data_IF_252265794172
#
_entry.id   IF_252265794172
#
_cell.length_a   1.000
_cell.length_b   1.000
_cell.length_c   1.000
_cell.angle_alpha   90.00
_cell.angle_beta   90.00
_cell.angle_gamma   90.00
#
_symmetry.space_group_name_H-M   'P 1'
#
loop_
_entity.id
_entity.type
_entity.pdbx_description
1 polymer ?
#
# COMPACT_ATOMS: atom_id res chain seq x y z
N UNK A 1 10.85 -6.29 -25.16
CA UNK A 1 11.00 -5.79 -23.56
C UNK A 1 12.26 -4.64 -22.99
N UNK A 2 11.92 -3.77 -22.86
CA UNK A 2 12.75 -2.82 -22.15
C UNK A 2 13.41 -3.49 -20.83
N UNK A 3 14.32 -3.69 -20.86
CA UNK A 3 15.28 -4.16 -19.20
C UNK A 3 14.80 -4.00 -17.85
N UNK A 4 14.49 -2.74 -18.21
CA UNK A 4 14.12 -1.48 -17.30
C UNK A 4 12.58 -2.06 -16.21
N UNK A 5 11.68 -2.22 -17.07
CA UNK A 5 10.68 -2.87 -17.10
C UNK A 5 10.57 -4.21 -16.25
N UNK A 6 11.60 -4.98 -16.41
CA UNK A 6 11.59 -6.35 -15.89
C UNK A 6 12.41 -6.06 -14.28
N UNK A 7 13.28 -5.74 -13.87
CA UNK A 7 13.94 -5.17 -13.06
C UNK A 7 12.81 -4.45 -12.18
N UNK A 8 11.50 -3.64 -12.49
CA UNK A 8 10.87 -2.79 -11.52
C UNK A 8 10.02 -4.02 -11.13
N UNK A 9 9.61 -4.85 -11.44
CA UNK A 9 8.99 -6.23 -10.99
C UNK A 9 9.52 -6.61 -9.98
N UNK A 10 11.01 -7.07 -9.63
CA UNK A 10 11.32 -7.55 -8.77
C UNK A 10 11.62 -6.24 -7.30
N UNK A 11 11.33 -5.63 -7.52
CA UNK A 11 11.61 -4.21 -6.57
C UNK A 11 10.74 -4.67 -5.47
N UNK A 12 9.10 -5.18 -5.44
CA UNK A 12 8.17 -5.61 -3.91
C UNK A 12 8.49 -7.05 -3.56
N UNK A 13 9.17 -8.07 -4.41
CA UNK A 13 9.65 -9.25 -3.61
C UNK A 13 11.28 -9.25 -3.19
N UNK A 14 12.04 -8.00 -3.81
CA UNK A 14 13.64 -8.18 -3.23
C UNK A 14 13.13 -7.43 -1.61
N UNK A 15 12.26 -5.85 -1.96
CA UNK A 15 11.90 -5.45 -0.25
C UNK A 15 11.35 -6.72 0.58
N UNK A 16 10.80 -7.24 0.40
CA UNK A 16 10.21 -8.18 1.29
C UNK A 16 11.41 -9.65 1.79
N UNK A 17 11.86 -9.66 0.56
CA UNK A 17 13.06 -10.85 1.06
C UNK A 17 14.04 -10.33 2.19
N UNK A 18 14.71 -8.83 1.68
CA UNK A 18 15.41 -8.30 2.43
C UNK A 18 15.07 -7.89 3.90
N UNK A 19 13.73 -7.69 4.11
CA UNK A 19 12.59 -7.84 5.36
C UNK A 19 12.40 -8.81 6.19
N UNK A 20 12.26 -10.41 5.53
CA UNK A 20 12.24 -11.35 5.97
C UNK A 20 13.66 -12.28 6.11
N UNK A 21 14.70 -11.65 5.80
CA UNK A 21 16.28 -11.99 5.83
C UNK A 21 16.71 -11.43 7.03
N UNK A 22 16.22 -9.85 7.36
CA UNK A 22 16.55 -9.01 8.41
C UNK A 22 15.90 -9.68 9.96
N UNK A 23 14.56 -9.77 8.99
CA UNK A 23 13.30 -10.39 10.55
C UNK A 23 14.29 -12.03 11.00
N UNK A 24 14.39 -12.85 10.12
CA UNK A 24 15.18 -14.14 10.45
C UNK A 24 16.03 -14.51 11.21
N UNK A 25 17.03 -12.88 11.82
CA UNK A 25 17.81 -12.77 12.40
C UNK A 25 17.51 -12.51 14.08
N UNK A 26 16.16 -11.94 14.38
CA UNK A 26 15.86 -11.59 15.44
C UNK A 26 14.58 -11.94 15.81
N UNK A 27 13.68 -12.43 14.85
CA UNK A 27 12.18 -13.46 15.46
C UNK A 27 12.50 -14.60 15.78
N UNK A 28 11.76 -15.36 16.20
CA UNK A 28 11.71 -17.07 16.72
C UNK A 28 10.58 -17.05 15.29
N UNK A 29 10.53 -18.44 15.24
CA UNK A 29 10.36 -19.61 14.14
C UNK A 29 8.52 -19.16 13.28
N UNK A 30 8.15 -18.97 14.87
CA UNK A 30 6.62 -18.66 15.24
C UNK A 30 5.92 -17.32 14.56
N UNK A 31 6.74 -16.41 15.26
CA UNK A 31 6.39 -14.69 14.76
C UNK A 31 7.21 -14.47 13.31
N UNK A 32 8.50 -15.39 12.47
CA UNK A 32 9.08 -14.82 11.01
C UNK A 32 7.51 -15.34 10.32
N UNK A 33 7.53 -17.08 10.73
CA UNK A 33 6.29 -17.64 9.72
C UNK A 33 5.01 -16.95 9.59
N UNK A 34 4.61 -15.98 10.56
CA UNK A 34 3.37 -15.20 10.78
C UNK A 34 3.74 -13.72 9.51
N UNK A 35 4.64 -13.14 9.77
CA UNK A 35 5.24 -12.48 9.29
C UNK A 35 6.11 -12.40 7.94
N UNK A 36 6.16 -13.68 7.34
CA UNK A 36 6.30 -13.99 6.20
C UNK A 36 4.78 -14.51 5.53
N UNK A 37 4.09 -14.86 6.05
CA UNK A 37 3.03 -15.06 5.61
C UNK A 37 1.98 -13.76 5.28
N UNK A 38 2.08 -12.73 6.00
CA UNK A 38 1.28 -11.27 5.81
C UNK A 38 1.83 -10.83 3.98
N UNK A 39 2.93 -10.88 3.43
CA UNK A 39 3.89 -11.11 2.42
C UNK A 39 2.50 -11.90 1.19
N UNK A 40 2.60 -12.87 1.62
CA UNK A 40 1.57 -13.79 0.94
C UNK A 40 0.38 -13.94 0.54
N UNK A 41 -0.53 -13.66 2.12
CA UNK A 41 -1.33 -12.80 1.89
C UNK A 41 -1.99 -11.53 1.27
N UNK A 42 -0.49 -10.76 1.52
CA UNK A 42 -0.91 -9.55 0.62
C UNK A 42 -1.10 -9.45 -0.26
N UNK A 43 -0.85 -10.75 -1.64
CA UNK A 43 -1.34 -10.92 -2.76
C UNK A 43 -2.09 -11.03 -3.22
N UNK A 44 -3.00 -11.70 -2.29
CA UNK A 44 -4.72 -11.80 -2.20
C UNK A 44 -5.07 -11.02 -2.71
N UNK A 45 -4.87 -9.66 -1.60
CA UNK A 45 -5.47 -8.03 -1.33
C UNK A 45 -5.53 -7.65 -2.71
N UNK A 46 -4.73 -7.70 -3.72
CA UNK A 46 -4.84 -7.56 -5.13
C UNK A 46 -6.14 -7.85 -5.81
N UNK A 47 -6.40 -8.61 -5.28
CA UNK A 47 -7.93 -9.19 -6.67
C UNK A 47 -9.35 -8.16 -6.20
N UNK A 48 -9.61 -7.41 -5.65
CA UNK A 48 -10.51 -7.06 -5.62
C UNK A 48 -10.56 -5.63 -6.40
N UNK A 49 -9.03 -5.32 -6.49
CA UNK A 49 -8.75 -4.17 -7.01
C UNK A 49 -9.23 -4.17 -8.88
N UNK A 50 -8.35 -6.00 -9.02
CA UNK A 50 -8.25 -5.96 -10.02
C UNK A 50 -9.59 -5.92 -10.80
N UNK A 51 -10.84 -6.77 -10.01
CA UNK A 51 -12.49 -6.91 -10.18
C UNK A 51 -13.02 -5.88 -10.33
N UNK A 52 -12.47 -4.75 -9.63
CA UNK A 52 -12.86 -3.05 -9.81
C UNK A 52 -12.98 -2.25 -11.15
N UNK A 53 -10.94 -3.05 -11.43
CA UNK A 53 -10.70 -2.31 -12.67
C UNK A 53 -11.56 -3.18 -14.10
N UNK A 54 -11.75 -4.02 -14.10
CA UNK A 54 -12.57 -5.08 -15.33
C UNK A 54 -13.90 -4.94 -15.00
N UNK A 55 -14.49 -4.55 -13.85
CA UNK A 55 -16.05 -3.86 -14.09
C UNK A 55 -15.77 -2.51 -14.30
N UNK A 56 -15.06 -1.35 -14.54
CA UNK A 56 -15.22 -0.06 -14.71
C UNK A 56 -14.69 -0.23 -16.26
N UNK A 57 -13.64 -0.94 -16.71
CA UNK A 57 -13.81 -1.10 -18.17
C UNK A 57 -15.12 -1.94 -19.11
N UNK A 58 -15.57 -2.55 -18.27
CA UNK A 58 -16.70 -3.23 -19.05
C UNK A 58 -17.91 -1.95 -19.09
N UNK A 59 -17.98 -1.41 -18.16
CA UNK A 59 -18.83 -0.26 -18.17
C UNK A 59 -19.10 0.98 -18.19
N UNK A 60 -17.91 0.87 -19.37
CA UNK A 60 -17.44 2.16 -19.92
C UNK A 60 -16.70 3.54 -19.13
N UNK A 61 -16.55 3.17 -17.65
CA UNK A 61 -16.36 4.24 -17.04
C UNK A 61 -15.33 5.07 -17.52
N UNK A 62 -14.37 3.96 -17.84
CA UNK A 62 -12.64 4.36 -18.56
C UNK A 62 -12.35 5.04 -19.80
N UNK A 63 -13.73 5.15 -20.58
CA UNK A 63 -13.44 5.60 -21.95
C UNK A 63 -13.79 6.79 -22.10
N UNK A 64 -14.13 7.54 -20.81
CA UNK A 64 -14.54 9.69 -20.78
C UNK A 64 -13.38 10.05 -20.18
N UNK A 65 -12.56 10.01 -20.04
CA UNK A 65 -11.36 10.54 -19.04
C UNK A 65 -11.44 12.09 -19.58
N UNK A 66 -11.96 12.63 -20.33
CA UNK A 66 -11.94 14.02 -20.60
C UNK A 66 -12.50 15.17 -19.52
N UNK A 67 -13.36 14.01 -18.30
CA UNK A 67 -13.73 15.12 -17.42
C UNK A 67 -12.90 14.51 -16.06
N UNK A 68 -12.01 15.99 -15.87
CA UNK A 68 -11.50 15.56 -14.38
C UNK A 68 -12.29 15.51 -13.49
N UNK A 69 -13.41 15.44 -13.18
CA UNK A 69 -14.24 14.54 -11.94
C UNK A 69 -14.32 13.35 -12.54
N UNK A 70 -14.70 13.07 -13.46
CA UNK A 70 -14.47 11.63 -13.52
C UNK A 70 -13.28 11.01 -13.26
N UNK A 71 -12.05 11.04 -13.84
CA UNK A 71 -10.61 10.89 -13.19
C UNK A 71 -10.81 10.63 -11.85
N UNK A 72 -10.90 11.97 -11.43
CA UNK A 72 -10.80 11.82 -9.80
C UNK A 72 -12.05 10.84 -8.67
N UNK A 73 -12.96 10.80 -9.43
CA UNK A 73 -13.58 9.67 -8.84
C UNK A 73 -13.24 8.18 -9.08
N UNK A 74 -12.89 7.56 -10.12
CA UNK A 74 -12.26 6.71 -10.52
C UNK A 74 -10.84 6.35 -9.60
N UNK A 75 -10.10 7.48 -9.96
CA UNK A 75 -8.83 7.19 -8.78
C UNK A 75 -8.91 6.98 -7.48
N UNK A 76 -10.12 7.44 -7.13
CA UNK A 76 -10.28 7.41 -5.56
C UNK A 76 -11.32 6.40 -4.97
N UNK A 77 -12.05 6.33 -5.69
CA UNK A 77 -13.05 5.45 -5.13
C UNK A 77 -13.20 4.26 -6.02
N UNK A 78 -12.98 3.76 -6.89
CA UNK A 78 -12.68 2.51 -8.26
C UNK A 78 -10.92 1.59 -7.51
N UNK A 79 -9.88 2.84 -7.61
CA UNK A 79 -8.67 2.32 -7.22
C UNK A 79 -8.04 2.41 -6.60
N UNK A 80 -7.98 3.97 -5.74
CA UNK A 80 -7.33 3.92 -4.80
C UNK A 80 -8.21 2.93 -3.41
N UNK A 81 -9.35 3.42 -3.30
CA UNK A 81 -10.60 2.64 -2.25
C UNK A 81 -9.97 0.99 -2.23
N UNK A 82 -9.88 0.24 -3.12
CA UNK A 82 -10.38 -0.89 -3.64
C UNK A 82 -8.63 -1.54 -3.22
N UNK A 83 -7.76 -0.43 -3.96
CA UNK A 83 -6.79 -0.59 -3.35
C UNK A 83 -5.75 -0.80 -1.49
N UNK A 84 -6.18 -0.13 -0.99
CA UNK A 84 -6.08 0.00 0.13
C UNK A 84 -7.07 -1.02 1.09
N UNK A 85 -8.55 -0.98 0.73
CA UNK A 85 -9.34 -1.82 1.68
C UNK A 85 -9.01 -2.46 2.02
N UNK A 86 -8.80 -3.62 1.24
CA UNK A 86 -8.56 -4.70 1.42
C UNK A 86 -6.95 -5.33 1.82
N UNK A 87 -5.98 -4.48 1.71
CA UNK A 87 -4.66 -4.40 2.37
C UNK A 87 -5.35 -3.80 4.07
N UNK A 88 -6.15 -2.90 4.35
CA UNK A 88 -7.28 -2.31 5.79
C UNK A 88 -7.53 -3.61 6.40
N UNK A 89 -8.42 -4.90 5.90
CA UNK A 89 -9.06 -5.33 6.29
C UNK A 89 -8.22 -6.52 6.65
N UNK A 90 -7.32 -6.88 5.89
CA UNK A 90 -6.19 -8.08 6.26
C UNK A 90 -5.04 -7.76 7.12
N UNK A 91 -4.95 -6.60 7.31
CA UNK A 91 -4.08 -6.25 8.74
C UNK A 91 -5.24 -5.50 10.14
N UNK A 92 -5.91 -4.88 9.63
CA UNK A 92 -6.84 -4.77 11.33
C UNK A 92 -7.28 -6.24 11.70
N UNK A 93 -7.69 -6.96 11.12
CA UNK A 93 -8.94 -7.90 11.46
C UNK A 93 -7.75 -9.49 11.60
N UNK A 94 -6.97 -9.37 10.88
CA UNK A 94 -6.20 -10.94 10.70
C UNK A 94 -5.50 -10.87 11.48
N UNK A 95 -3.99 -9.54 11.09
CA UNK A 95 -2.45 -9.26 11.64
C UNK A 95 -2.79 -9.04 13.45
N UNK A 96 -3.39 -8.09 13.32
CA UNK A 96 -3.21 -6.78 14.71
C UNK A 96 -3.87 -7.41 16.06
N UNK A 97 -4.80 -8.55 15.52
CA UNK A 97 -5.90 -9.34 16.95
C UNK A 97 -4.42 -10.11 17.30
N UNK A 98 -3.58 -10.08 16.70
CA UNK A 98 -2.13 -11.76 16.91
C UNK A 98 -1.33 -11.15 17.88
N UNK A 99 -1.00 -11.73 19.02
CA UNK A 99 -0.36 -11.77 19.88
C UNK A 99 1.08 -11.06 19.85
N UNK A 100 2.10 -11.48 18.42
CA UNK A 100 3.41 -11.12 17.55
C UNK A 100 3.43 -9.61 17.33
N UNK A 101 1.92 -8.98 17.51
CA UNK A 101 1.67 -7.59 17.43
C UNK A 101 2.22 -7.53 18.75
N UNK A 102 3.10 -6.85 19.31
CA UNK A 102 3.20 -6.52 20.80
C UNK A 102 3.72 -4.60 20.85
N UNK A 103 4.55 -4.22 19.58
CA UNK A 103 4.23 -2.98 19.74
C UNK A 103 3.69 -2.11 18.43
N UNK A 104 3.41 -0.74 18.78
CA UNK A 104 2.45 0.40 17.59
C UNK A 104 3.80 -0.14 16.39
N UNK A 105 5.12 -0.27 16.09
CA UNK A 105 5.83 -0.20 14.58
C UNK A 105 5.73 -1.42 14.17
N UNK A 106 5.45 -2.76 14.61
CA UNK A 106 4.97 -3.94 14.48
C UNK A 106 3.63 -4.21 13.50
N UNK A 107 2.94 -2.63 13.21
CA UNK A 107 1.59 -2.97 12.64
C UNK A 107 2.29 -2.18 11.11
N UNK A 108 3.32 -1.39 11.52
CA UNK A 108 3.67 -0.98 10.19
C UNK A 108 4.58 -1.98 9.61
N UNK A 109 5.83 -2.65 10.14
CA UNK A 109 6.34 -3.93 9.35
C UNK A 109 5.13 -5.21 8.60
N UNK A 110 4.26 -4.93 9.37
CA UNK A 110 3.20 -5.86 9.09
C UNK A 110 2.14 -5.16 7.64
N UNK A 111 2.02 -3.91 7.85
CA UNK A 111 1.68 -3.40 7.08
C UNK A 111 2.43 -3.08 5.45
N UNK A 112 3.93 -3.05 5.48
CA UNK A 112 4.73 -3.14 4.24
C UNK A 112 4.89 -4.55 3.63
N UNK A 113 4.86 -5.56 4.31
CA UNK A 113 4.44 -6.71 4.20
C UNK A 113 3.44 -7.00 3.20
N UNK A 114 2.23 -6.86 3.76
CA UNK A 114 0.84 -6.92 3.06
C UNK A 114 0.97 -6.14 1.52
N UNK A 115 1.65 -5.07 1.92
CA UNK A 115 1.77 -3.76 0.43
C UNK A 115 2.66 -4.26 -0.60
N UNK A 116 3.92 -5.12 -0.16
CA UNK A 116 4.75 -5.77 -1.03
C UNK A 116 4.02 -6.84 -1.78
N UNK A 117 3.74 -7.89 -1.03
CA UNK A 117 2.58 -8.43 -1.72
C UNK A 117 1.76 -8.01 -2.51
N UNK A 118 1.09 -7.16 -1.97
CA UNK A 118 -0.25 -6.32 -3.75
C UNK A 118 0.73 -6.13 -4.45
N UNK A 119 1.61 -4.89 -4.10
CA UNK A 119 2.61 -3.98 -5.00
C UNK A 119 3.63 -5.69 -6.25
N UNK A 120 4.16 -7.05 -5.88
CA UNK A 120 4.16 -7.71 -6.28
C UNK A 120 2.84 -8.06 -7.78
N UNK A 121 1.90 -8.39 -7.52
CA UNK A 121 0.69 -8.61 -8.70
C UNK A 121 0.45 -7.23 -8.84
N UNK A 122 0.40 -6.19 -8.45
CA UNK A 122 -0.61 -5.10 -8.88
C UNK A 122 0.45 -4.72 -10.44
N UNK A 123 2.28 -5.03 -10.05
CA UNK A 123 2.93 -4.13 -10.55
C UNK A 123 2.82 -4.71 -12.11
N UNK A 124 3.00 -5.76 -12.37
CA UNK A 124 2.80 -7.13 -13.63
C UNK A 124 1.16 -6.70 -14.06
N UNK A 125 0.51 -6.73 -13.33
CA UNK A 125 -0.97 -6.53 -13.64
C UNK A 125 -1.13 -5.11 -14.72
N UNK A 126 -0.99 -4.02 -13.61
CA UNK A 126 -0.85 -2.59 -14.52
C UNK A 126 0.13 -2.44 -15.83
N UNK A 127 1.50 -3.24 -15.94
CA UNK A 127 2.39 -3.59 -16.96
C UNK A 127 1.52 -4.14 -18.20
N UNK A 128 0.92 -5.11 -18.19
CA UNK A 128 0.47 -5.98 -19.24
C UNK A 128 -0.87 -5.88 -19.14
N UNK A 129 -1.85 -5.21 -18.52
CA UNK A 129 -3.21 -5.12 -18.70
C UNK A 129 -3.48 -3.56 -19.18
N UNK A 130 -2.94 -2.82 -19.24
CA UNK A 130 -3.22 -1.28 -19.66
C UNK A 130 -2.62 -0.42 -20.93
N UNK A 131 -3.55 -0.33 -21.79
CA UNK A 131 -3.09 0.46 -23.08
C UNK A 131 -2.30 2.04 -22.40
N UNK A 132 -2.01 2.70 -23.23
CA UNK A 132 -1.61 4.06 -23.08
C UNK A 132 -2.20 5.37 -22.53
N UNK A 133 -3.07 4.99 -21.50
CA UNK A 133 -3.22 5.65 -20.61
C UNK A 133 -2.55 6.11 -19.53
N UNK A 134 -1.02 5.05 -19.04
CA UNK A 134 0.10 4.68 -17.76
C UNK A 134 0.97 4.86 -18.60
N UNK A 135 1.90 5.71 -18.02
CA UNK A 135 3.08 5.70 -18.39
C UNK A 135 4.25 4.61 -18.04
N UNK A 136 4.49 3.38 -18.58
CA UNK A 136 4.48 2.41 -17.83
C UNK A 136 5.59 2.19 -17.40
N UNK A 137 6.80 2.55 -17.62
CA UNK A 137 8.35 2.93 -16.61
C UNK A 137 7.83 3.86 -15.63
N UNK A 138 6.93 4.76 -15.44
CA UNK A 138 6.86 5.54 -14.12
C UNK A 138 6.03 4.42 -13.59
N UNK A 139 4.85 4.18 -13.63
CA UNK A 139 4.23 2.95 -12.80
C UNK A 139 5.21 1.91 -12.58
N UNK A 140 5.57 1.26 -13.49
CA UNK A 140 6.53 -0.11 -12.91
C UNK A 140 7.45 0.42 -11.56
N UNK A 141 8.27 1.48 -11.84
CA UNK A 141 8.90 2.04 -10.97
C UNK A 141 8.17 2.79 -9.57
N UNK A 142 7.59 3.76 -9.71
CA UNK A 142 6.80 3.80 -8.49
C UNK A 142 5.77 3.45 -7.95
N UNK A 143 5.22 2.43 -8.42
CA UNK A 143 4.16 1.69 -7.80
C UNK A 143 4.91 0.92 -6.56
N UNK A 144 5.69 0.52 -6.81
CA UNK A 144 6.33 -0.34 -5.31
C UNK A 144 6.50 0.39 -3.88
N UNK A 145 7.25 1.45 -4.35
CA UNK A 145 7.66 2.65 -3.58
C UNK A 145 6.30 3.71 -3.03
N UNK A 146 5.27 3.62 -3.70
CA UNK A 146 4.21 4.31 -3.21
C UNK A 146 3.46 3.42 -2.50
N UNK A 147 3.26 2.30 -3.17
CA UNK A 147 2.75 0.87 -1.31
C UNK A 147 3.39 1.04 -0.61
N UNK A 148 4.85 1.09 -0.80
CA UNK A 148 5.82 0.68 0.44
C UNK A 148 5.32 2.61 1.48
N UNK A 149 5.43 3.74 0.98
CA UNK A 149 4.72 4.86 1.67
C UNK A 149 3.41 4.37 2.04
N UNK A 150 2.53 4.47 1.41
CA UNK A 150 1.51 4.97 2.10
C UNK A 150 1.16 2.95 2.67
N UNK A 151 1.50 2.01 2.35
CA UNK A 151 1.51 0.99 3.61
C UNK A 151 1.95 1.34 4.90
N UNK A 152 3.04 2.40 5.00
CA UNK A 152 3.70 2.70 6.42
C UNK A 152 2.68 3.84 6.93
N UNK A 153 2.03 4.13 6.54
CA UNK A 153 0.66 5.23 6.90
C UNK A 153 -0.32 4.18 7.50
N UNK A 154 -0.63 3.24 6.81
CA UNK A 154 -1.83 2.24 6.86
C UNK A 154 -1.48 1.65 8.19
N UNK A 155 -0.08 1.15 8.20
CA UNK A 155 0.33 0.39 9.16
C UNK A 155 0.67 1.40 10.56
N UNK A 156 0.73 2.33 10.34
CA UNK A 156 1.00 3.02 11.87
C UNK A 156 -0.92 3.46 12.44
N UNK A 157 -1.50 4.37 11.50
CA UNK A 157 -2.81 4.14 12.33
C UNK A 157 -3.69 3.08 13.00
N UNK A 158 -2.97 1.83 12.04
CA UNK A 158 -3.99 0.45 12.69
C UNK A 158 -3.20 0.12 13.66
N UNK A 159 -2.10 -0.03 13.73
CA UNK A 159 -0.75 -0.58 14.61
C UNK A 159 -0.96 0.47 16.15
N UNK A 160 -1.10 1.41 15.94
CA UNK A 160 -0.89 3.35 16.88
C UNK A 160 -2.62 2.46 17.59
N UNK A 161 -3.75 2.16 16.54
CA UNK A 161 -5.28 2.20 17.25
C UNK A 161 -5.28 1.03 17.96
N UNK A 162 -4.25 -0.27 17.93
CA UNK A 162 -4.65 -1.58 18.89
C UNK A 162 -4.02 -1.14 20.21
N UNK A 163 -3.01 -0.14 20.46
CA UNK A 163 -2.97 0.07 21.97
C UNK A 163 -3.59 1.17 22.20
N UNK A 164 -4.35 2.24 21.79
CA UNK A 164 -5.25 3.53 22.26
C UNK A 164 -6.64 2.79 22.70
N UNK A 165 -6.89 1.56 21.95
CA UNK A 165 -8.30 1.29 22.50
C UNK A 165 -9.59 2.02 21.67
N UNK A 166 -9.19 3.03 20.11
CA UNK A 166 -9.97 3.76 19.95
C UNK A 166 -10.11 3.55 17.92
N UNK A 167 -11.35 3.28 18.34
CA UNK A 167 -11.60 2.79 16.99
C UNK A 167 -11.69 3.80 15.64
N UNK A 168 -11.72 5.18 16.12
CA UNK A 168 -11.22 6.29 15.26
C UNK A 168 -10.20 6.62 14.29
N UNK A 169 -8.77 5.93 14.98
CA UNK A 169 -7.48 5.62 14.89
C UNK A 169 -7.53 4.56 13.09
N UNK A 170 -8.24 4.16 13.47
CA UNK A 170 -8.86 2.83 12.22
C UNK A 170 -9.25 3.76 10.83
N UNK A 171 -10.23 3.95 10.93
CA UNK A 171 -10.80 5.38 10.28
C UNK A 171 -10.12 6.25 9.71
N UNK A 172 -9.57 7.20 10.58
CA UNK A 172 -8.61 7.78 9.85
C UNK A 172 -7.37 7.52 9.07
N UNK A 173 -6.70 6.16 9.41
CA UNK A 173 -5.82 5.07 8.42
C UNK A 173 -6.38 4.90 6.87
N UNK A 174 -7.28 4.60 7.14
CA UNK A 174 -8.04 3.97 5.59
C UNK A 174 -8.02 6.02 5.06
N UNK A 175 -8.75 6.41 5.85
CA UNK A 175 -9.11 7.53 5.03
C UNK A 175 -7.75 8.37 4.56
N UNK A 176 -6.68 8.31 5.35
CA UNK A 176 -5.37 8.91 5.12
C UNK A 176 -4.59 7.71 3.71
N UNK A 177 -4.86 6.97 3.87
CA UNK A 177 -4.31 5.81 2.28
C UNK A 177 -4.56 6.21 1.54
N UNK A 178 -6.44 6.21 1.06
CA UNK A 178 -7.11 6.11 0.18
C UNK A 178 -6.95 7.70 -0.41
N UNK A 179 -6.72 8.40 0.26
CA UNK A 179 -6.53 9.85 0.03
C UNK A 179 -5.08 10.23 -0.71
N UNK A 180 -3.75 9.93 -0.42
CA UNK A 180 -2.62 9.64 -0.55
C UNK A 180 -2.72 8.36 -1.97
N UNK A 181 -3.26 7.63 -1.82
CA UNK A 181 -3.11 6.58 -2.78
C UNK A 181 -4.19 7.27 -4.03
N UNK A 182 -5.42 8.00 -3.78
CA UNK A 182 -6.25 8.31 -4.73
C UNK A 182 -5.40 9.38 -5.76
N UNK A 183 -4.87 10.23 -5.10
CA UNK A 183 -4.30 10.94 -5.87
C UNK A 183 -2.83 10.76 -6.60
N UNK A 184 -1.99 9.74 -5.52
CA UNK A 184 -0.72 9.15 -7.08
C UNK A 184 -1.53 8.56 -8.23
N UNK A 185 -3.17 7.81 -8.04
CA UNK A 185 -3.56 7.11 -9.18
C UNK A 185 -3.83 8.53 -10.25
N UNK A 186 -4.21 9.47 -9.27
CA UNK A 186 -4.44 10.76 -10.18
C UNK A 186 -3.71 11.76 -10.76
N UNK A 187 -2.22 11.26 -10.27
CA UNK A 187 -0.83 12.09 -11.22
C UNK A 187 -0.99 11.42 -12.45
N UNK A 188 -1.07 9.65 -12.19
CA UNK A 188 -0.68 8.75 -13.04
C UNK A 188 -1.12 8.67 -14.26
N UNK A 189 -2.93 9.34 -14.37
CA UNK A 189 -3.74 9.21 -14.91
C UNK A 189 -3.72 9.98 -16.07
N UNK A 190 -3.48 11.56 -15.30
CA UNK A 190 -3.31 12.86 -15.82
C UNK A 190 -2.01 12.77 -16.44
N UNK A 191 -0.85 12.20 -16.36
CA UNK A 191 0.63 12.43 -16.44
C UNK A 191 1.22 14.06 -16.06
N UNK A 192 0.47 14.11 -15.13
CA UNK A 192 1.31 15.27 -13.95
C UNK A 192 2.51 14.54 -12.84
N UNK A 193 3.55 14.55 -13.66
CA UNK A 193 4.83 14.53 -12.60
C UNK A 193 5.16 15.32 -11.99
N UNK A 194 4.84 16.33 -11.70
CA UNK A 194 5.07 17.08 -10.97
C UNK A 194 4.31 17.50 -9.72
N UNK A 195 2.78 16.73 -10.01
CA UNK A 195 1.84 16.43 -9.04
C UNK A 195 2.40 15.12 -7.89
N UNK A 196 2.91 14.07 -9.03
CA UNK A 196 3.42 12.98 -8.53
C UNK A 196 4.94 13.06 -7.76
N UNK A 197 5.47 14.25 -8.53
CA UNK A 197 6.66 14.13 -7.51
C UNK A 197 5.95 14.90 -5.87
N UNK A 198 5.34 15.50 -6.17
CA UNK A 198 4.73 16.85 -4.90
C UNK A 198 3.95 15.61 -3.68
N UNK A 199 3.27 14.73 -4.51
CA UNK A 199 2.55 14.01 -3.66
C UNK A 199 3.68 12.77 -3.10
N UNK A 200 4.07 12.01 -3.81
CA UNK A 200 5.42 11.44 -3.35
C UNK A 200 6.21 12.06 -2.44
N UNK A 201 6.48 12.99 -1.89
CA UNK A 201 7.66 13.84 -1.31
C UNK A 201 6.72 13.95 -0.50
N UNK A 202 5.41 14.90 0.11
CA UNK A 202 4.89 14.57 1.28
C UNK A 202 4.56 13.75 1.64
N UNK A 203 3.61 12.48 0.85
CA UNK A 203 3.50 11.48 1.65
C UNK A 203 4.49 10.53 1.95
N UNK A 204 6.23 10.77 1.24
CA UNK A 204 7.47 10.15 2.12
C UNK A 204 7.43 11.14 3.35
N UNK A 205 7.57 12.02 3.50
CA UNK A 205 7.78 12.85 5.32
C UNK A 205 6.72 12.37 5.74
N UNK A 206 5.70 12.75 5.68
CA UNK A 206 4.89 12.58 6.63
C UNK A 206 4.50 10.71 7.00
N UNK A 207 5.09 9.60 5.60
CA UNK A 207 5.48 8.42 6.71
C UNK A 207 6.40 8.24 7.17
N UNK A 208 7.58 8.92 6.99
CA UNK A 208 8.71 9.27 7.99
C UNK A 208 8.40 9.44 9.49
N UNK A 209 8.01 10.86 9.58
CA UNK A 209 7.43 10.94 10.85
C UNK A 209 6.55 9.96 11.20
N UNK A 210 5.97 9.04 10.69
CA UNK A 210 4.70 8.94 11.85
C UNK A 210 5.78 7.60 12.07
N UNK A 211 6.84 7.14 11.20
CA UNK A 211 8.02 5.88 11.51
C UNK A 211 8.59 6.55 12.60
N UNK A 212 9.07 7.06 12.81
CA UNK A 212 9.44 7.47 13.77
C UNK A 212 9.05 8.11 14.86
N UNK A 213 7.75 8.48 14.95
CA UNK A 213 7.15 8.31 16.51
C UNK A 213 6.93 7.50 16.37
N UNK A 214 6.11 6.10 15.55
CA UNK A 214 6.36 4.84 16.44
C UNK A 214 7.85 3.93 16.77
N UNK A 215 8.61 4.17 16.29
CA UNK A 215 9.76 4.06 16.97
C UNK A 215 9.90 4.38 18.56
N UNK A 216 9.86 5.60 18.72
CA UNK A 216 10.35 6.46 19.99
C UNK A 216 8.86 5.96 21.31
N UNK A 217 7.76 5.27 20.73
CA UNK A 217 6.62 5.37 21.60
C UNK A 217 6.38 3.96 22.27
N UNK A 218 6.51 4.10 23.35
CA UNK A 218 6.60 3.15 24.79
C UNK A 218 4.90 2.85 24.69
N UNK A 219 4.87 1.27 24.73
CA UNK A 219 3.58 1.36 25.17
C UNK A 219 2.58 1.50 26.12
N UNK A 220 3.04 1.89 26.94
CA UNK A 220 2.78 2.43 28.99
C UNK A 220 2.04 3.76 27.91
N UNK A 221 2.99 4.17 27.44
CA UNK A 221 2.63 6.02 27.38
C UNK A 221 1.46 6.05 26.24
N UNK A 222 0.76 4.92 26.06
CA UNK A 222 -0.24 5.09 25.04
C UNK A 222 -1.33 4.32 25.35
N UNK A 223 -1.58 3.36 26.69
CA UNK A 223 -2.45 2.55 27.11
C UNK A 223 -3.07 3.94 28.22
#
# INVERSE_FOLDING_TARGET
>A
METTAIISFLIPPVIALALILMASRILDKKTLAQFTSSYFLGILTVIPMIIGLYLASHYSLIENTRSLRRILLFSFVIVGFLAEFTKFLLLRYYFIPKEVISKPFDGILYSIMISMGFATVANIYFYLALPDPFNQPVVSLSLPFANLIIGTILGFFIGFGKFKKRSVDSLTGIGATVFFQGFYIFGLLVNDYLLLGLVGFVTLIIAALLCLRSLNTDVQQIM
#
